data_IF_827911419510
#
_entry.id   IF_827911419510
#
_cell.length_a   1.000
_cell.length_b   1.000
_cell.length_c   1.000
_cell.angle_alpha   90.00
_cell.angle_beta   90.00
_cell.angle_gamma   90.00
#
_symmetry.space_group_name_H-M   'P 1'
#
loop_
_entity.id
_entity.type
_entity.pdbx_description
1 polymer ?
#
# COMPACT_ATOMS: atom_id res chain seq x y z
N UNK A 1 -41.61 -27.90 -29.61
CA UNK A 1 -42.54 -26.70 -30.35
C UNK A 1 -41.76 -25.39 -29.73
N UNK A 2 -41.64 -24.11 -30.29
CA UNK A 2 -41.13 -22.86 -30.30
C UNK A 2 -41.08 -22.17 -28.42
N UNK A 3 -40.07 -21.16 -28.60
CA UNK A 3 -39.69 -20.72 -28.25
C UNK A 3 -40.42 -18.79 -27.88
N UNK A 4 -39.82 -18.29 -26.82
CA UNK A 4 -39.61 -16.59 -27.09
C UNK A 4 -40.22 -16.64 -25.35
N UNK A 5 -39.05 -15.44 -25.11
CA UNK A 5 -38.78 -14.54 -23.88
C UNK A 5 -40.06 -13.17 -23.70
N UNK A 6 -40.53 -12.71 -23.04
CA UNK A 6 -40.19 -11.15 -22.81
C UNK A 6 -40.22 -10.25 -21.53
N UNK A 7 -39.75 -9.83 -21.35
CA UNK A 7 -39.16 -8.77 -20.00
C UNK A 7 -40.11 -7.54 -20.15
N UNK A 8 -40.90 -6.92 -19.51
CA UNK A 8 -41.29 -5.70 -19.27
C UNK A 8 -41.42 -4.91 -18.39
N UNK A 9 -39.99 -3.98 -18.18
CA UNK A 9 -39.82 -2.92 -17.49
C UNK A 9 -40.46 -1.91 -18.13
N UNK A 10 -41.31 -1.14 -17.30
CA UNK A 10 -41.91 0.56 -17.11
C UNK A 10 -40.83 1.28 -16.09
N UNK A 11 -40.65 2.21 -17.87
CA UNK A 11 -39.66 3.26 -17.13
C UNK A 11 -40.71 4.22 -17.23
N UNK A 12 -41.55 5.03 -16.34
CA UNK A 12 -42.21 6.20 -16.27
C UNK A 12 -41.22 7.30 -16.69
N UNK A 13 -40.69 8.04 -17.75
CA UNK A 13 -40.32 8.88 -17.70
C UNK A 13 -40.87 10.74 -17.88
N UNK A 14 -41.07 11.19 -16.55
CA UNK A 14 -41.54 12.92 -16.54
C UNK A 14 -40.95 13.46 -17.67
N UNK A 15 -41.53 13.91 -18.38
CA UNK A 15 -40.48 15.19 -19.08
C UNK A 15 -41.12 16.52 -18.78
N UNK A 16 -40.51 17.12 -17.55
CA UNK A 16 -40.63 18.97 -17.74
C UNK A 16 -39.22 19.32 -18.12
N UNK A 17 -40.17 20.13 -19.32
CA UNK A 17 -39.27 20.67 -19.94
C UNK A 17 -38.49 21.71 -19.23
N UNK A 18 -36.92 22.06 -19.93
CA UNK A 18 -36.07 23.52 -19.16
C UNK A 18 -35.52 23.76 -21.13
N UNK A 19 -35.65 24.34 -20.95
CA UNK A 19 -34.97 25.14 -22.19
C UNK A 19 -33.69 25.83 -21.95
N UNK A 20 -32.81 25.48 -22.17
CA UNK A 20 -31.65 25.60 -22.17
C UNK A 20 -30.68 26.47 -22.98
N UNK A 21 -30.29 28.49 -22.59
CA UNK A 21 -29.90 28.66 -23.48
C UNK A 21 -28.51 29.17 -22.88
N UNK A 22 -27.73 28.60 -24.37
CA UNK A 22 -26.08 29.13 -23.66
C UNK A 22 -25.88 30.35 -24.47
N UNK A 23 -25.18 30.83 -23.38
CA UNK A 23 -24.58 32.29 -23.88
C UNK A 23 -22.72 31.52 -23.33
N UNK A 24 -21.97 31.80 -24.89
CA UNK A 24 -20.53 31.57 -25.05
C UNK A 24 -19.74 32.49 -23.70
N UNK A 25 -18.83 32.03 -23.09
CA UNK A 25 -18.10 33.19 -22.02
C UNK A 25 -17.52 32.13 -20.84
N UNK A 26 -15.97 32.03 -21.05
CA UNK A 26 -15.16 31.04 -20.07
C UNK A 26 -15.95 30.88 -18.47
N UNK A 27 -15.56 30.04 -17.88
CA UNK A 27 -15.43 29.39 -16.44
C UNK A 27 -16.65 28.51 -15.94
N UNK A 28 -16.45 27.90 -15.73
CA UNK A 28 -17.09 26.95 -14.56
C UNK A 28 -18.66 27.42 -14.23
N UNK A 29 -19.41 26.27 -15.02
CA UNK A 29 -20.91 26.01 -14.76
C UNK A 29 -21.35 25.69 -13.60
N UNK A 30 -21.91 26.83 -12.72
CA UNK A 30 -22.40 26.89 -11.50
C UNK A 30 -24.29 27.41 -11.46
N UNK A 31 -24.96 26.11 -11.98
CA UNK A 31 -26.17 26.16 -11.81
C UNK A 31 -27.13 27.08 -10.68
N UNK A 32 -27.71 27.85 -10.58
CA UNK A 32 -28.41 28.55 -9.75
C UNK A 32 -30.19 27.95 -9.90
N UNK A 33 -30.65 27.52 -9.12
CA UNK A 33 -32.16 28.01 -9.36
C UNK A 33 -33.17 28.30 -8.39
N UNK A 34 -34.02 28.99 -9.22
CA UNK A 34 -34.80 30.17 -8.10
C UNK A 34 -36.19 29.65 -8.03
N UNK A 35 -36.98 29.44 -6.75
CA UNK A 35 -38.34 29.40 -6.89
C UNK A 35 -39.34 30.34 -7.40
N UNK A 36 -40.42 30.45 -7.41
CA UNK A 36 -41.66 31.54 -7.56
C UNK A 36 -41.74 32.95 -6.61
N UNK A 37 -41.61 32.39 -5.81
CA UNK A 37 -41.87 33.46 -4.32
C UNK A 37 -40.71 34.15 -4.99
N UNK A 38 -39.87 34.66 -5.56
CA UNK A 38 -38.45 35.26 -5.17
C UNK A 38 -37.27 35.19 -3.82
N UNK A 39 -37.32 34.44 -3.39
CA UNK A 39 -36.63 33.91 -2.16
C UNK A 39 -35.43 32.74 -2.88
N UNK A 40 -34.52 33.82 -3.17
CA UNK A 40 -33.30 33.02 -3.14
C UNK A 40 -32.84 31.79 -2.08
N UNK A 41 -33.09 30.59 -2.77
CA UNK A 41 -32.49 29.41 -2.01
C UNK A 41 -30.82 29.21 -2.46
N UNK A 42 -30.24 29.82 -1.07
CA UNK A 42 -28.60 29.22 -1.54
C UNK A 42 -28.71 28.19 -1.30
N UNK A 43 -27.67 27.39 -2.26
CA UNK A 43 -27.46 26.15 -2.02
C UNK A 43 -26.81 25.73 -0.18
N UNK A 44 -27.91 25.28 0.73
CA UNK A 44 -27.37 24.36 2.00
C UNK A 44 -25.70 24.20 1.55
N UNK A 45 -24.76 25.03 2.01
CA UNK A 45 -23.16 24.21 1.84
C UNK A 45 -23.55 23.27 2.95
N UNK A 46 -23.44 21.85 2.14
CA UNK A 46 -23.19 20.68 1.96
C UNK A 46 -21.80 20.76 3.21
N UNK A 47 -21.50 20.81 4.61
CA UNK A 47 -20.71 20.88 4.72
C UNK A 47 -19.24 20.31 4.71
N UNK A 48 -18.56 19.93 3.95
CA UNK A 48 -17.40 19.47 3.92
C UNK A 48 -17.04 18.52 5.35
N UNK A 49 -17.79 18.03 5.35
CA UNK A 49 -17.43 17.10 6.75
C UNK A 49 -17.85 15.81 6.89
N UNK A 50 -17.51 14.87 6.22
CA UNK A 50 -17.06 13.16 6.39
C UNK A 50 -16.19 12.60 5.14
N UNK A 51 -15.29 13.62 4.87
CA UNK A 51 -14.12 12.47 4.75
C UNK A 51 -13.33 12.23 5.81
N UNK A 52 -13.64 11.26 6.08
CA UNK A 52 -12.61 10.70 7.39
C UNK A 52 -11.16 11.35 7.42
N UNK A 53 -10.96 12.14 8.67
CA UNK A 53 -9.94 12.95 8.56
C UNK A 53 -8.50 11.84 8.76
N UNK A 54 -7.79 11.36 7.29
CA UNK A 54 -6.80 10.24 7.03
C UNK A 54 -5.83 10.69 7.94
N UNK A 55 -5.31 10.22 9.52
CA UNK A 55 -4.75 11.54 10.25
C UNK A 55 -3.35 11.11 9.72
N UNK A 56 -2.83 12.53 9.19
CA UNK A 56 -1.45 12.55 8.87
C UNK A 56 -0.29 11.67 9.43
N UNK A 57 -0.93 10.92 10.38
CA UNK A 57 0.67 10.25 11.27
C UNK A 57 0.37 8.89 10.97
N UNK A 58 -0.73 8.30 10.36
CA UNK A 58 -0.89 6.54 9.77
C UNK A 58 0.01 6.45 9.06
N UNK A 59 0.29 7.10 8.44
CA UNK A 59 1.15 6.45 6.78
C UNK A 59 2.49 7.18 6.83
N UNK A 60 3.09 7.78 7.99
CA UNK A 60 4.38 8.40 7.66
C UNK A 60 5.32 7.95 7.68
N UNK A 61 5.42 6.38 7.65
CA UNK A 61 6.60 5.16 7.44
C UNK A 61 6.32 4.79 5.76
N UNK A 62 4.95 5.25 5.05
CA UNK A 62 5.33 5.44 3.33
C UNK A 62 6.50 6.57 2.69
N UNK A 63 6.06 7.81 3.76
CA UNK A 63 7.14 8.85 3.13
C UNK A 63 8.50 8.61 3.93
N UNK A 64 8.97 7.84 4.38
CA UNK A 64 10.10 7.46 5.25
C UNK A 64 10.62 6.50 3.96
N UNK A 65 9.70 5.62 3.51
CA UNK A 65 10.30 4.22 2.72
C UNK A 65 10.38 4.67 1.11
N UNK A 66 9.59 5.69 0.69
CA UNK A 66 9.65 5.94 -0.41
C UNK A 66 10.97 7.47 -0.70
N UNK A 67 11.08 8.40 0.59
CA UNK A 67 12.55 9.26 0.64
C UNK A 67 13.52 7.92 0.41
N UNK A 68 13.72 6.48 1.20
CA UNK A 68 14.46 5.81 0.95
C UNK A 68 14.73 5.49 -0.40
N UNK A 69 13.58 4.86 -1.19
CA UNK A 69 13.58 4.40 -2.32
C UNK A 69 14.42 4.92 -3.22
N UNK A 70 14.32 6.40 -3.26
CA UNK A 70 14.53 7.44 -4.17
C UNK A 70 15.74 7.34 -3.92
N UNK A 71 16.59 6.99 -2.52
CA UNK A 71 18.31 7.61 -2.54
C UNK A 71 19.21 6.01 -2.53
N UNK A 72 18.33 5.41 -2.01
CA UNK A 72 18.83 4.01 -1.52
C UNK A 72 20.18 3.92 -1.07
N UNK A 73 20.68 5.36 0.31
CA UNK A 73 21.40 5.31 1.22
C UNK A 73 20.77 4.58 2.47
N UNK A 74 22.15 3.83 2.57
CA UNK A 74 21.92 2.80 3.44
C UNK A 74 23.45 3.23 4.94
N UNK A 75 22.79 4.07 5.80
CA UNK A 75 23.41 4.04 7.12
C UNK A 75 24.32 2.61 7.59
N UNK A 76 25.56 2.95 7.80
CA UNK A 76 26.22 1.98 8.24
C UNK A 76 25.81 1.72 9.99
N UNK A 77 25.95 0.61 10.18
CA UNK A 77 25.52 -0.03 11.44
C UNK A 77 26.62 -0.79 12.16
N UNK A 78 26.71 -0.34 13.70
CA UNK A 78 27.90 -1.22 14.08
C UNK A 78 27.15 -2.80 14.47
N UNK A 79 26.07 -2.99 14.69
CA UNK A 79 25.55 -4.26 15.16
C UNK A 79 24.57 -4.84 13.58
N UNK A 80 24.91 -6.04 13.84
CA UNK A 80 24.08 -6.68 12.79
C UNK A 80 22.44 -6.65 13.43
N UNK A 81 22.08 -6.72 14.65
CA UNK A 81 20.90 -6.74 15.46
C UNK A 81 20.92 -6.16 16.27
N UNK A 82 19.74 -4.81 16.70
CA UNK A 82 19.96 -4.35 18.37
C UNK A 82 18.29 -4.37 18.27
N UNK A 83 18.01 -5.31 19.24
CA UNK A 83 16.11 -5.49 20.05
C UNK A 83 15.79 -4.29 20.93
N UNK A 84 14.78 -3.78 20.88
CA UNK A 84 14.01 -2.93 21.46
C UNK A 84 13.61 -3.42 22.29
N UNK A 85 12.39 -4.29 21.57
CA UNK A 85 11.75 -5.52 22.47
C UNK A 85 11.77 -6.79 21.56
N UNK A 86 12.62 -7.66 21.49
CA UNK A 86 12.77 -8.63 21.43
C UNK A 86 11.55 -10.01 21.19
N UNK A 87 11.02 -10.09 21.69
CA UNK A 87 9.68 -11.05 22.12
C UNK A 87 8.89 -10.38 21.16
N UNK A 88 8.11 -9.20 21.10
CA UNK A 88 7.65 -8.32 20.15
C UNK A 88 7.81 -8.48 18.86
N UNK A 89 9.50 -8.03 18.53
CA UNK A 89 9.88 -7.90 17.35
C UNK A 89 10.02 -9.50 16.26
N UNK A 90 10.05 -10.39 17.46
CA UNK A 90 9.88 -12.29 16.53
C UNK A 90 7.95 -12.41 16.38
N UNK A 91 7.82 -11.64 17.40
CA UNK A 91 5.70 -12.09 16.92
C UNK A 91 5.70 -11.28 15.93
N UNK A 92 6.08 -10.10 15.85
CA UNK A 92 5.39 -9.44 14.54
C UNK A 92 6.49 -9.88 13.60
N UNK A 93 7.51 -10.29 13.72
CA UNK A 93 8.14 -11.14 12.06
C UNK A 93 7.05 -12.00 11.70
N UNK A 94 6.95 -12.94 12.39
CA UNK A 94 6.14 -14.31 12.03
C UNK A 94 4.89 -13.98 11.95
N UNK A 95 3.91 -12.70 12.00
CA UNK A 95 2.92 -12.27 11.46
C UNK A 95 3.41 -12.00 10.01
N UNK A 96 4.11 -11.13 9.90
CA UNK A 96 4.58 -10.75 8.65
C UNK A 96 4.96 -11.98 7.73
N UNK A 97 5.70 -12.72 8.19
CA UNK A 97 5.95 -14.07 7.22
C UNK A 97 4.47 -14.99 7.21
N UNK A 98 3.82 -15.39 8.31
CA UNK A 98 2.33 -15.95 8.33
C UNK A 98 1.72 -15.35 6.71
N UNK A 99 1.69 -13.99 6.92
CA UNK A 99 0.40 -13.20 5.81
C UNK A 99 1.47 -13.53 4.13
N UNK A 100 2.62 -13.42 4.30
CA UNK A 100 3.39 -13.20 3.20
C UNK A 100 3.53 -15.05 2.49
N UNK A 101 3.29 -16.15 3.35
CA UNK A 101 3.03 -17.28 3.36
C UNK A 101 1.77 -17.66 2.83
N UNK A 102 0.68 -16.91 2.72
CA UNK A 102 -0.53 -17.07 2.58
C UNK A 102 -0.60 -16.12 1.18
N UNK A 103 -0.46 -15.10 0.75
CA UNK A 103 -0.23 -14.62 -0.40
C UNK A 103 0.59 -15.12 -1.55
N UNK A 104 1.37 -15.78 -1.46
CA UNK A 104 2.58 -16.32 -1.95
C UNK A 104 2.55 -17.45 -2.44
N UNK A 105 1.74 -18.02 -2.05
CA UNK A 105 1.05 -20.17 -2.19
C UNK A 105 2.98 -20.37 -1.07
N UNK A 106 3.51 -19.92 -0.45
CA UNK A 106 4.84 -20.38 0.73
C UNK A 106 5.77 -19.92 -0.04
N UNK A 107 5.82 -19.09 -1.10
CA UNK A 107 6.76 -18.83 -2.08
C UNK A 107 6.86 -19.20 -3.62
N UNK A 108 5.43 -20.12 -3.48
CA UNK A 108 5.21 -20.97 -5.37
C UNK A 108 4.77 -19.78 -6.24
N UNK A 109 4.22 -18.74 -5.55
CA UNK A 109 3.30 -18.07 -6.50
C UNK A 109 3.29 -16.67 -6.40
N UNK A 110 3.75 -15.44 -7.06
CA UNK A 110 4.05 -14.43 -7.11
C UNK A 110 2.78 -13.17 -7.73
N UNK A 111 1.99 -14.08 -8.30
CA UNK A 111 0.82 -13.27 -8.86
C UNK A 111 -0.14 -12.54 -7.98
N UNK A 112 -0.17 -12.65 -7.03
CA UNK A 112 -1.43 -12.03 -5.98
C UNK A 112 -0.60 -10.75 -6.26
N UNK A 113 0.44 -10.38 -6.32
CA UNK A 113 1.17 -8.57 -6.91
C UNK A 113 -0.55 -7.50 -7.34
N UNK A 114 -0.72 -8.43 -8.14
CA UNK A 114 -1.72 -7.25 -8.81
C UNK A 114 -2.77 -7.24 -7.98
N UNK A 115 -3.56 -7.95 -6.93
CA UNK A 115 -4.57 -7.78 -6.05
C UNK A 115 -4.21 -7.33 -4.58
N UNK A 116 -3.23 -7.26 -4.31
CA UNK A 116 -2.94 -6.87 -2.60
C UNK A 116 -2.89 -5.36 -2.40
N UNK A 117 -2.82 -4.21 -3.65
CA UNK A 117 -3.16 -3.29 -3.18
C UNK A 117 -5.47 -3.11 -2.77
N UNK A 118 -6.04 -3.97 -3.22
CA UNK A 118 -7.34 -3.83 -2.73
C UNK A 118 -7.64 -5.34 -1.24
N UNK A 119 -6.65 -5.59 -0.96
CA UNK A 119 -6.42 -6.29 0.03
C UNK A 119 -5.85 -5.40 0.98
N UNK A 120 -7.15 -5.34 2.22
CA UNK A 120 -6.91 -4.44 3.64
C UNK A 120 -6.41 -5.26 4.52
N UNK A 121 -5.75 -6.02 4.11
CA UNK A 121 -4.64 -7.07 4.90
C UNK A 121 -2.68 -7.01 4.62
N UNK A 122 -3.17 -6.31 3.40
CA UNK A 122 -1.87 -5.73 3.16
C UNK A 122 -1.55 -4.46 3.56
N UNK A 123 -2.14 -3.54 3.76
CA UNK A 123 -1.81 -2.34 4.49
C UNK A 123 -1.78 -2.73 5.76
N UNK A 124 -2.57 -3.61 6.81
CA UNK A 124 -1.66 -4.25 7.96
C UNK A 124 -0.20 -4.58 8.24
N UNK A 125 0.00 -5.49 6.90
CA UNK A 125 1.13 -5.70 6.23
C UNK A 125 2.28 -5.01 6.49
N UNK A 126 2.11 -3.78 5.81
CA UNK A 126 2.86 -2.62 5.49
C UNK A 126 2.59 -1.79 7.12
N UNK A 127 1.65 -2.28 7.99
CA UNK A 127 2.01 -1.18 9.80
C UNK A 127 2.25 -2.58 10.06
N UNK A 128 2.57 -3.78 9.81
CA UNK A 128 3.74 -4.98 10.81
C UNK A 128 5.38 -4.27 10.64
N UNK A 129 5.68 -3.92 9.09
CA UNK A 129 7.32 -3.73 9.00
C UNK A 129 7.02 -2.40 9.52
N UNK A 130 6.33 -1.58 9.92
CA UNK A 130 6.79 0.25 10.31
C UNK A 130 6.98 -0.26 11.99
N UNK A 131 6.34 -1.27 12.28
CA UNK A 131 6.56 -1.27 13.56
C UNK A 131 7.72 -1.97 14.12
N UNK A 132 7.91 -3.06 13.21
CA UNK A 132 9.23 -3.88 13.39
C UNK A 132 10.67 -1.99 13.37
N UNK A 133 10.81 -1.63 12.00
CA UNK A 133 11.32 -0.72 12.38
C UNK A 133 11.67 0.01 13.42
N UNK A 134 10.35 1.15 13.68
CA UNK A 134 10.09 1.69 14.17
C UNK A 134 9.82 1.40 15.97
N UNK A 135 9.40 0.08 16.64
CA UNK A 135 9.04 -0.13 18.05
C UNK A 135 9.83 -1.07 18.07
N UNK A 136 9.98 -2.09 17.40
CA UNK A 136 10.54 -3.83 17.77
C UNK A 136 12.06 -3.72 17.18
N UNK A 137 12.77 -2.89 16.81
CA UNK A 137 14.29 -2.63 16.35
C UNK A 137 15.05 -1.75 16.80
N UNK A 138 16.17 -1.68 17.27
CA UNK A 138 17.07 -0.77 17.16
C UNK A 138 17.63 -0.58 16.11
N UNK A 139 18.67 0.88 16.38
CA UNK A 139 19.68 1.16 15.37
C UNK A 139 20.57 -0.17 14.90
N UNK A 140 20.32 -1.10 14.13
CA UNK A 140 21.19 -1.73 13.33
C UNK A 140 21.29 -2.47 11.56
N UNK A 141 21.76 -3.23 11.33
CA UNK A 141 21.82 -3.54 9.76
C UNK A 141 20.33 -4.04 9.69
N UNK A 142 19.77 -4.74 10.45
CA UNK A 142 18.58 -5.48 10.51
C UNK A 142 17.62 -3.85 9.94
N UNK A 143 17.81 -2.84 10.39
CA UNK A 143 16.83 -1.64 9.58
C UNK A 143 17.07 -1.09 8.14
N UNK A 144 18.42 -1.64 7.86
CA UNK A 144 18.61 -1.52 6.08
C UNK A 144 17.99 -2.27 5.37
N UNK A 145 17.53 -3.84 5.64
CA UNK A 145 16.47 -4.65 5.51
C UNK A 145 15.44 -4.87 5.42
N UNK A 146 14.65 -4.13 6.59
CA UNK A 146 13.58 -3.41 6.84
C UNK A 146 13.16 -2.29 5.63
N UNK A 147 14.13 -0.76 5.51
CA UNK A 147 14.03 -0.12 4.53
C UNK A 147 13.82 0.04 3.08
N UNK A 148 14.49 -1.87 2.94
CA UNK A 148 14.43 -2.53 1.61
C UNK A 148 13.31 -3.32 1.44
N UNK A 149 12.75 -3.70 2.83
CA UNK A 149 10.93 -4.43 2.99
C UNK A 149 9.94 -3.27 2.32
N UNK A 150 9.95 -2.10 2.95
CA UNK A 150 9.62 -0.97 2.85
C UNK A 150 9.49 -0.07 1.58
N UNK A 151 10.28 -0.51 0.72
CA UNK A 151 10.76 0.03 -0.98
C UNK A 151 9.70 -0.86 -1.71
N UNK A 152 10.28 -2.22 -1.22
CA UNK A 152 9.55 -3.68 -2.41
C UNK A 152 7.76 -2.95 -1.78
N UNK A 153 7.78 -3.05 -0.77
CA UNK A 153 5.97 -2.79 -0.27
C UNK A 153 5.56 -2.05 -1.13
N UNK A 154 6.18 -0.46 -1.41
CA UNK A 154 5.49 0.33 -2.34
C UNK A 154 5.86 0.23 -3.77
N UNK A 155 6.34 -0.28 -3.76
CA UNK A 155 6.69 -1.42 -5.56
C UNK A 155 4.78 -2.18 -5.67
N UNK A 156 4.86 -3.32 -5.26
CA UNK A 156 3.70 -3.93 -5.49
C UNK A 156 2.50 -3.35 -5.00
N UNK A 157 2.89 -2.21 -4.00
CA UNK A 157 1.46 -1.04 -3.87
C UNK A 157 0.96 -0.30 -4.98
N UNK A 158 1.92 0.12 -5.70
CA UNK A 158 1.86 1.14 -6.35
C UNK A 158 2.05 0.77 -8.29
N UNK A 159 2.73 -0.74 -8.10
CA UNK A 159 2.64 -1.19 -9.79
C UNK A 159 2.48 -2.57 -9.77
N UNK A 160 2.23 -3.16 -8.85
CA UNK A 160 1.15 -4.65 -8.95
C UNK A 160 3.05 -5.31 -9.36
N UNK A 161 4.12 -4.87 -8.52
CA UNK A 161 5.25 -5.75 -8.82
C UNK A 161 5.55 -7.17 -8.60
N UNK A 162 5.55 -8.10 -9.21
CA UNK A 162 5.66 -9.25 -8.88
C UNK A 162 7.17 -9.61 -8.26
N UNK A 163 8.29 -9.23 -8.96
CA UNK A 163 9.41 -8.98 -8.62
C UNK A 163 9.55 -8.59 -7.27
N UNK A 164 9.04 -7.94 -6.79
CA UNK A 164 9.01 -6.44 -5.48
C UNK A 164 8.69 -7.97 -4.40
N UNK A 165 7.42 -8.50 -4.74
CA UNK A 165 6.33 -9.33 -3.59
C UNK A 165 7.58 -10.58 -3.27
N UNK A 166 8.49 -11.16 -4.66
CA UNK A 166 8.93 -12.05 -4.26
C UNK A 166 10.60 -11.78 -3.03
N UNK A 167 11.16 -10.54 -3.70
CA UNK A 167 11.85 -10.05 -2.87
C UNK A 167 11.73 -9.72 -1.74
N UNK A 168 10.94 -9.22 -0.96
CA UNK A 168 9.67 -9.01 -0.06
C UNK A 168 9.31 -10.12 0.71
N UNK A 169 8.95 -11.42 0.18
CA UNK A 169 9.50 -13.04 0.45
C UNK A 169 10.14 -13.02 1.00
N UNK A 170 11.40 -13.11 0.01
CA UNK A 170 13.23 -13.64 1.05
C UNK A 170 13.83 -12.96 2.16
N UNK A 171 13.51 -11.92 2.05
CA UNK A 171 13.66 -10.74 3.10
C UNK A 171 13.20 -11.33 4.10
N UNK A 172 12.05 -10.97 4.58
CA UNK A 172 10.97 -11.36 5.66
C UNK A 172 11.35 -13.45 6.41
N UNK A 173 11.91 -14.25 5.28
CA UNK A 173 11.89 -15.17 5.51
C UNK A 173 13.13 -15.74 5.88
N UNK A 174 14.07 -14.91 4.91
CA UNK A 174 15.82 -14.80 6.25
C UNK A 174 15.69 -14.18 7.56
N UNK A 175 14.78 -13.14 7.63
CA UNK A 175 14.81 -12.58 8.62
C UNK A 175 14.11 -12.91 9.90
N UNK A 176 12.87 -13.82 9.27
CA UNK A 176 12.01 -15.06 10.48
C UNK A 176 13.30 -16.25 10.73
N UNK A 177 13.80 -16.49 9.91
CA UNK A 177 14.59 -17.61 10.18
C UNK A 177 15.71 -17.25 10.97
N UNK A 178 16.62 -16.24 10.90
CA UNK A 178 17.75 -16.26 11.36
C UNK A 178 17.21 -15.64 13.29
N UNK A 179 16.27 -15.14 13.04
CA UNK A 179 15.54 -14.74 14.31
C UNK A 179 15.34 -15.51 15.18
N UNK A 180 14.33 -16.52 14.43
CA UNK A 180 13.98 -18.07 14.84
C UNK A 180 14.15 -19.11 15.20
N UNK A 181 15.67 -19.21 14.47
CA UNK A 181 16.61 -20.78 14.61
C UNK A 181 16.37 -21.25 13.52
N UNK A 182 16.38 -21.07 12.48
CA UNK A 182 16.21 -22.07 11.50
C UNK A 182 17.25 -22.09 10.50
N UNK A 183 17.77 -22.52 9.62
CA UNK A 183 19.03 -22.85 8.84
C UNK A 183 18.97 -22.63 7.66
N UNK A 184 18.00 -22.90 6.79
CA UNK A 184 17.83 -22.47 4.98
C UNK A 184 17.68 -21.09 4.37
N UNK A 185 18.29 -20.29 3.48
CA UNK A 185 18.12 -18.91 3.53
C UNK A 185 18.23 -18.76 1.90
N UNK A 186 17.42 -17.50 1.99
CA UNK A 186 18.14 -17.27 0.18
C UNK A 186 19.38 -16.36 0.12
N UNK A 187 19.35 -16.15 1.50
CA UNK A 187 20.64 -15.57 1.41
C UNK A 187 21.00 -13.54 1.13
N UNK A 188 19.47 -12.97 1.05
CA UNK A 188 19.53 -11.66 -0.25
C UNK A 188 19.64 -10.75 0.98
N UNK A 189 19.39 -10.75 2.42
CA UNK A 189 19.52 -9.49 3.48
C UNK A 189 21.33 -8.82 3.30
N UNK A 190 21.03 -7.94 3.93
CA UNK A 190 22.49 -7.45 4.14
C UNK A 190 23.00 -7.54 4.91
N UNK A 191 22.03 -7.32 5.95
CA UNK A 191 22.29 -8.64 7.96
C UNK A 191 23.31 -9.55 7.77
N UNK A 192 22.64 -10.35 6.94
CA UNK A 192 22.76 -12.15 7.04
C UNK A 192 23.22 -12.30 5.95
N UNK A 193 22.96 -12.08 4.31
CA UNK A 193 23.34 -12.80 3.35
C UNK A 193 24.17 -12.23 2.76
N UNK A 194 24.55 -12.70 1.32
CA UNK A 194 25.75 -12.15 0.62
C UNK A 194 24.99 -11.78 -0.82
N UNK A 195 24.03 -11.82 -1.14
CA UNK A 195 23.65 -11.49 -2.22
C UNK A 195 22.70 -10.00 -1.99
N UNK A 196 22.88 -9.06 -1.35
CA UNK A 196 22.10 -7.84 -1.16
C UNK A 196 22.38 -6.87 -2.11
N UNK A 197 22.85 -7.06 -3.23
CA UNK A 197 23.43 -6.37 -3.69
C UNK A 197 22.41 -6.93 -4.87
N UNK A 198 21.85 -7.71 -5.07
CA UNK A 198 20.67 -8.05 -5.96
C UNK A 198 19.50 -7.42 -5.61
N UNK A 199 19.41 -7.07 -4.24
CA UNK A 199 17.81 -6.26 -3.96
C UNK A 199 18.41 -4.57 -4.50
N UNK A 200 19.71 -4.30 -4.25
CA UNK A 200 19.74 -2.83 -4.35
C UNK A 200 19.86 -2.41 -5.80
N UNK A 201 20.98 -3.32 -6.88
CA UNK A 201 20.36 -3.10 -8.03
C UNK A 201 19.04 -3.22 -8.78
N UNK A 202 18.06 -3.90 -8.39
CA UNK A 202 16.83 -4.18 -8.30
C UNK A 202 16.11 -3.10 -8.37
N UNK A 203 16.55 -2.24 -6.64
CA UNK A 203 15.54 -0.88 -6.65
C UNK A 203 16.12 0.17 -7.00
N UNK A 204 17.23 -0.07 -7.18
CA UNK A 204 18.21 0.88 -8.33
C UNK A 204 17.28 1.01 -10.12
N UNK A 205 16.92 0.38 -10.31
CA UNK A 205 16.45 -0.06 -11.26
C UNK A 205 14.66 0.44 -11.52
N UNK A 206 14.37 0.87 -10.55
CA UNK A 206 12.95 1.63 -10.40
C UNK A 206 13.51 2.42 -10.19
N UNK A 207 14.11 3.79 -10.20
CA UNK A 207 14.25 4.79 -10.11
C UNK A 207 14.26 5.83 -11.62
N UNK A 208 14.17 4.78 -12.83
CA UNK A 208 14.57 5.29 -14.29
C UNK A 208 12.91 5.99 -14.67
#
# INVERSE_FOLDING_TARGET
>A
MKRIFSIVSIISMVLFGLTVSSANGEGRTRTSVTTPDGKLLLPASESHDNLPQRTGKEHAYKDAWYSFSLTLDYPHYKNQVAYKDKSAAKQTLRRAKTYLDEVTVKGHDFSAASDLQRDPSWEKFGENLAKLQNRDFGESEILNDLNNAGALFLQVQRYDDEPSLRYLYEIISDLSRKLNGGSKFYGITRTYGNKSEAIHSYLESKLD
#
